data_IF_144088612256
#
_entry.id   IF_144088612256
#
_cell.length_a   1.000
_cell.length_b   1.000
_cell.length_c   1.000
_cell.angle_alpha   90.00
_cell.angle_beta   90.00
_cell.angle_gamma   90.00
#
_symmetry.space_group_name_H-M   'P 1'
#
loop_
_entity.id
_entity.type
_entity.pdbx_description
1 polymer ?
#
# COMPACT_ATOMS: atom_id res chain seq x y z
N UNK A 1 25.44 -30.00 13.12
CA UNK A 1 23.93 -29.45 12.91
C UNK A 1 24.20 -27.76 12.45
N UNK A 2 24.26 -27.70 11.45
CA UNK A 2 25.07 -26.74 10.51
C UNK A 2 23.97 -25.18 9.78
N UNK A 3 24.50 -24.23 10.41
CA UNK A 3 23.60 -23.34 10.37
C UNK A 3 22.65 -22.31 8.94
N UNK A 4 21.54 -21.80 9.26
CA UNK A 4 21.32 -20.84 7.98
C UNK A 4 21.70 -19.97 7.81
N UNK A 5 22.34 -20.02 6.45
CA UNK A 5 22.76 -18.48 6.08
C UNK A 5 22.56 -18.95 4.68
N UNK A 6 21.54 -19.11 4.13
CA UNK A 6 21.57 -18.53 2.43
C UNK A 6 20.76 -17.44 2.27
N UNK A 7 22.33 -16.36 2.49
CA UNK A 7 22.09 -14.91 2.41
C UNK A 7 22.10 -14.84 0.41
N UNK A 8 21.16 -14.42 0.05
CA UNK A 8 21.18 -13.65 -1.68
C UNK A 8 21.92 -15.23 -2.60
N UNK A 9 20.80 -15.74 -3.01
CA UNK A 9 20.68 -16.80 -4.04
C UNK A 9 20.56 -15.58 -5.15
N UNK A 10 21.73 -15.34 -6.64
CA UNK A 10 21.21 -15.02 -7.46
C UNK A 10 20.06 -15.02 -8.16
N UNK A 11 18.88 -13.95 -7.80
CA UNK A 11 17.54 -14.65 -8.41
C UNK A 11 17.60 -14.30 -10.04
N UNK A 12 17.68 -15.71 -10.72
CA UNK A 12 17.55 -15.56 -11.72
C UNK A 12 16.21 -15.05 -12.41
N UNK A 13 16.39 -13.93 -12.62
CA UNK A 13 15.22 -13.01 -13.44
C UNK A 13 14.80 -13.69 -14.59
N UNK A 14 13.19 -14.14 -14.17
CA UNK A 14 12.51 -15.07 -15.12
C UNK A 14 12.56 -14.42 -16.49
N UNK A 15 12.72 -14.94 -17.45
CA UNK A 15 13.06 -14.06 -18.82
C UNK A 15 11.44 -13.51 -19.27
N UNK A 16 10.55 -13.89 -18.26
CA UNK A 16 8.86 -13.39 -18.11
C UNK A 16 8.73 -12.23 -17.46
N UNK A 17 9.71 -11.81 -17.30
CA UNK A 17 9.01 -10.58 -16.51
C UNK A 17 8.87 -9.38 -17.07
N UNK A 18 9.92 -9.08 -18.08
CA UNK A 18 9.59 -7.99 -19.57
C UNK A 18 8.69 -8.67 -20.49
N UNK A 19 7.90 -9.95 -20.35
CA UNK A 19 7.01 -10.27 -21.36
C UNK A 19 5.98 -10.18 -20.68
N UNK A 20 4.82 -8.85 -21.49
CA UNK A 20 3.73 -8.41 -21.25
C UNK A 20 2.71 -9.50 -21.62
N UNK A 21 1.73 -9.73 -20.58
CA UNK A 21 0.53 -10.57 -20.65
C UNK A 21 -0.22 -10.74 -22.04
N UNK A 22 -0.79 -10.64 -23.07
CA UNK A 22 -1.86 -10.98 -23.92
C UNK A 22 -2.93 -10.10 -23.06
N UNK A 23 -3.29 -10.11 -22.17
CA UNK A 23 -4.35 -9.53 -21.62
C UNK A 23 -4.15 -8.54 -21.13
N UNK A 24 -2.76 -7.80 -20.62
CA UNK A 24 -2.38 -6.42 -20.67
C UNK A 24 -3.23 -5.34 -21.63
N UNK A 25 -2.63 -6.01 -22.98
CA UNK A 25 -3.52 -4.78 -23.69
C UNK A 25 -4.83 -3.97 -22.98
N UNK A 26 -5.64 -5.17 -23.14
CA UNK A 26 -7.04 -5.19 -23.01
C UNK A 26 -7.29 -4.48 -21.48
N UNK A 27 -6.75 -4.82 -20.58
CA UNK A 27 -6.81 -3.97 -19.08
C UNK A 27 -6.66 -2.87 -18.94
N UNK A 28 -5.55 -2.50 -19.61
CA UNK A 28 -5.10 -0.86 -19.91
C UNK A 28 -6.29 0.02 -20.71
N UNK A 29 -6.78 -0.75 -22.09
CA UNK A 29 -8.16 -0.04 -22.45
C UNK A 29 -9.28 0.27 -21.56
N UNK A 30 -9.19 -0.80 -20.15
CA UNK A 30 -10.22 -1.10 -19.47
C UNK A 30 -9.87 0.27 -18.44
N UNK A 31 -8.49 0.07 -18.11
CA UNK A 31 -8.60 1.52 -16.35
C UNK A 31 -7.98 2.49 -17.56
N UNK A 32 -8.43 2.92 -18.58
CA UNK A 32 -7.72 4.01 -19.57
C UNK A 32 -8.63 4.62 -20.13
N UNK A 33 -9.35 5.65 -19.63
CA UNK A 33 -10.69 6.21 -20.70
C UNK A 33 -10.23 7.59 -21.58
N UNK A 34 -10.63 8.09 -22.61
CA UNK A 34 -10.37 9.23 -23.22
C UNK A 34 -11.50 10.03 -23.07
N UNK A 35 -11.62 11.25 -22.76
CA UNK A 35 -12.78 12.21 -23.26
C UNK A 35 -12.38 13.19 -24.20
N UNK A 36 -13.49 14.03 -24.76
CA UNK A 36 -13.05 14.98 -25.74
C UNK A 36 -13.98 15.73 -25.09
N UNK A 37 -12.66 16.92 -24.16
CA UNK A 37 -12.69 17.93 -23.47
C UNK A 37 -11.61 18.78 -24.08
N UNK A 38 -11.77 20.06 -23.90
CA UNK A 38 -11.13 21.57 -23.71
C UNK A 38 -10.45 21.90 -22.97
N UNK A 39 -11.36 21.30 -20.95
CA UNK A 39 -11.56 21.87 -20.09
C UNK A 39 -10.81 20.76 -19.43
N UNK A 40 -9.70 20.67 -18.92
CA UNK A 40 -8.88 19.56 -17.67
C UNK A 40 -8.85 20.12 -16.50
N UNK A 41 -9.55 21.36 -16.22
CA UNK A 41 -9.63 21.51 -14.82
C UNK A 41 -10.95 20.62 -14.26
N UNK A 42 -12.35 21.07 -15.40
CA UNK A 42 -13.34 20.41 -15.36
C UNK A 42 -13.26 18.76 -15.16
N UNK A 43 -12.33 18.07 -15.91
CA UNK A 43 -12.33 16.49 -15.94
C UNK A 43 -11.41 16.45 -14.67
N UNK A 44 -10.55 16.94 -14.15
CA UNK A 44 -9.86 16.61 -12.82
C UNK A 44 -10.99 16.99 -11.65
N UNK A 45 -11.79 17.67 -11.39
CA UNK A 45 -12.77 17.98 -10.95
C UNK A 45 -14.14 17.19 -10.59
N UNK A 46 -14.29 16.59 -11.90
CA UNK A 46 -15.53 15.52 -12.02
C UNK A 46 -14.34 14.06 -11.68
N UNK A 47 -13.71 13.90 -11.94
CA UNK A 47 -12.75 12.66 -11.15
C UNK A 47 -12.52 12.32 -10.37
N UNK A 48 -12.25 13.94 -9.11
CA UNK A 48 -12.34 14.07 -7.91
C UNK A 48 -13.43 13.56 -7.30
N UNK A 49 -14.82 14.21 -7.65
CA UNK A 49 -16.28 13.82 -7.51
C UNK A 49 -15.83 12.11 -7.47
N UNK A 50 -16.18 11.64 -8.25
CA UNK A 50 -15.96 10.53 -8.86
C UNK A 50 -15.49 9.81 -7.66
N UNK A 51 -14.27 10.23 -7.36
CA UNK A 51 -13.23 9.49 -6.46
C UNK A 51 -14.30 9.60 -4.48
N UNK A 52 -14.76 10.27 -4.52
CA UNK A 52 -15.06 11.26 -3.43
C UNK A 52 -16.41 10.06 -3.33
N UNK A 53 -17.69 9.99 -4.48
CA UNK A 53 -19.08 9.13 -4.32
C UNK A 53 -17.93 7.69 -4.02
N UNK A 54 -17.09 7.40 -4.59
CA UNK A 54 -16.41 5.84 -3.90
C UNK A 54 -15.73 5.65 -2.79
N UNK A 55 -16.07 6.99 -1.62
CA UNK A 55 -15.26 6.89 -0.59
C UNK A 55 -13.70 6.78 -0.61
N UNK A 56 -13.06 7.32 -1.39
CA UNK A 56 -12.12 7.93 -1.31
C UNK A 56 -11.93 9.27 -1.06
N UNK A 57 -10.66 9.58 -0.43
CA UNK A 57 -9.96 10.93 0.88
C UNK A 57 -9.37 11.25 -0.41
N UNK A 58 -9.51 12.74 -1.28
CA UNK A 58 -8.68 13.33 -2.29
C UNK A 58 -7.50 14.05 -1.03
N UNK A 59 -6.34 13.31 -1.64
CA UNK A 59 -5.06 13.60 -0.56
C UNK A 59 -4.00 15.02 -1.55
N UNK A 60 -4.10 14.80 -2.74
CA UNK A 60 -2.64 15.62 -3.61
C UNK A 60 -4.13 15.82 -4.73
N UNK A 61 -4.08 17.29 -5.55
CA UNK A 61 -4.11 17.48 -6.42
C UNK A 61 -3.75 18.56 -7.19
N UNK A 62 -2.66 18.32 -8.60
CA UNK A 62 -1.86 19.27 -9.29
C UNK A 62 -2.65 19.16 -10.46
N UNK A 63 -3.03 20.29 -10.69
CA UNK A 63 -3.86 21.20 -11.77
C UNK A 63 -3.06 21.12 -13.01
N UNK A 64 -1.83 21.92 -12.79
CA UNK A 64 -1.47 21.95 -13.77
C UNK A 64 -0.26 21.27 -14.67
N UNK A 65 -0.33 19.70 -14.13
CA UNK A 65 0.26 18.89 -14.72
C UNK A 65 -1.30 17.29 -15.14
N UNK A 66 -2.50 17.79 -14.38
CA UNK A 66 -3.59 17.07 -14.69
C UNK A 66 -3.47 15.99 -13.63
N UNK A 67 -2.90 16.01 -12.56
CA UNK A 67 -2.56 14.83 -11.62
C UNK A 67 -3.62 14.85 -10.30
N UNK A 68 -3.99 13.54 -9.87
CA UNK A 68 -5.16 13.72 -8.81
C UNK A 68 -4.31 11.77 -8.18
N UNK A 69 -4.18 12.61 -7.02
CA UNK A 69 -3.76 11.48 -5.86
C UNK A 69 -5.00 11.18 -4.50
N UNK A 70 -5.35 9.93 -4.53
CA UNK A 70 -6.31 9.56 -3.59
C UNK A 70 -6.79 8.51 -3.02
N UNK A 71 -7.06 8.16 -2.06
CA UNK A 71 -6.67 6.88 -0.81
C UNK A 71 -7.94 6.74 -0.67
N UNK A 72 -8.68 5.46 -0.07
CA UNK A 72 -9.57 4.71 0.29
C UNK A 72 -8.70 3.97 1.83
N UNK A 73 -9.09 4.27 2.88
CA UNK A 73 -9.08 3.29 3.60
C UNK A 73 -9.90 2.06 3.72
N UNK A 74 -9.33 1.42 3.22
CA UNK A 74 -10.16 -0.32 3.45
C UNK A 74 -9.19 -1.01 4.28
N UNK A 75 -9.43 -0.64 5.66
CA UNK A 75 -9.26 -1.55 6.85
C UNK A 75 -8.32 -2.54 6.38
N UNK A 76 -7.17 -2.48 6.40
CA UNK A 76 -6.28 -4.28 5.74
C UNK A 76 -6.14 -5.02 7.62
N UNK A 77 -6.97 -4.00 8.46
CA UNK A 77 -6.59 -4.91 9.47
C UNK A 77 -6.93 -6.09 9.74
N UNK A 78 -6.57 -7.19 9.31
CA UNK A 78 -7.04 -8.65 9.89
C UNK A 78 -7.37 -8.99 11.06
N UNK A 79 -8.42 -8.96 11.54
CA UNK A 79 -8.85 -9.38 12.63
C UNK A 79 -7.90 -10.59 13.59
N UNK A 80 -7.34 -11.27 13.07
CA UNK A 80 -6.17 -12.22 13.23
C UNK A 80 -4.96 -11.71 13.83
N UNK A 81 -4.57 -10.27 12.99
CA UNK A 81 -3.57 -9.24 13.31
C UNK A 81 -3.53 -8.88 14.66
N UNK A 82 -4.75 -8.30 14.78
CA UNK A 82 -4.71 -7.84 15.73
C UNK A 82 -4.79 -7.97 17.27
N UNK A 83 -5.99 -9.17 17.30
CA UNK A 83 -5.93 -10.25 18.36
C UNK A 83 -4.75 -11.34 18.54
N UNK A 84 -3.73 -11.40 17.49
CA UNK A 84 -2.29 -12.00 17.55
C UNK A 84 -1.96 -10.81 18.39
N UNK A 85 -1.42 -10.16 17.98
CA UNK A 85 -1.15 -8.52 18.83
C UNK A 85 -1.32 -8.58 19.93
N UNK A 86 -2.58 -8.64 20.58
CA UNK A 86 -2.78 -8.45 21.95
C UNK A 86 -2.67 -9.68 23.02
N UNK A 87 -2.40 -11.00 22.32
CA UNK A 87 -2.15 -11.52 22.83
C UNK A 87 -0.40 -12.01 23.13
N UNK A 88 -0.13 -11.34 22.22
CA UNK A 88 1.92 -11.44 22.39
C UNK A 88 1.79 -10.34 23.62
N UNK A 89 1.32 -9.20 23.19
CA UNK A 89 1.31 -8.27 24.33
C UNK A 89 1.29 -8.95 25.90
N UNK A 90 0.00 -9.40 26.07
CA UNK A 90 -0.65 -9.78 27.12
C UNK A 90 0.67 -10.74 27.69
N UNK A 91 1.05 -11.50 27.00
CA UNK A 91 2.02 -12.99 27.44
C UNK A 91 3.54 -11.94 27.65
N UNK A 92 3.95 -11.15 26.66
CA UNK A 92 4.97 -10.31 26.51
C UNK A 92 5.44 -9.31 27.87
N UNK A 93 4.61 -8.81 28.49
CA UNK A 93 4.63 -7.60 29.02
C UNK A 93 4.47 -7.84 30.69
N UNK A 94 4.69 -8.95 31.07
CA UNK A 94 5.73 -9.26 32.70
C UNK A 94 6.59 -9.73 31.79
N UNK A 95 7.15 -10.69 31.18
CA UNK A 95 8.30 -10.55 30.99
C UNK A 95 9.34 -9.21 30.83
N UNK A 96 8.80 -8.45 30.19
CA UNK A 96 9.37 -6.87 30.19
C UNK A 96 9.55 -6.52 30.88
N UNK A 97 8.81 -6.19 32.10
CA UNK A 97 8.52 -5.73 33.54
C UNK A 97 9.40 -6.14 34.07
N UNK A 98 10.26 -7.55 34.64
CA UNK A 98 10.75 -8.46 35.02
C UNK A 98 12.48 -7.53 34.71
N UNK A 99 12.75 -7.70 33.18
CA UNK A 99 13.76 -7.67 33.16
C UNK A 99 14.80 -6.07 32.81
N UNK A 100 13.86 -5.04 33.44
CA UNK A 100 14.45 -3.81 33.51
C UNK A 100 15.44 -3.71 34.27
N UNK A 101 17.03 -3.70 34.38
CA UNK A 101 17.84 -3.03 34.97
C UNK A 101 17.27 -1.92 35.77
N UNK A 102 17.52 -1.31 36.60
CA UNK A 102 17.11 -0.10 37.82
C UNK A 102 17.85 1.28 36.88
N UNK A 103 16.91 1.96 35.97
CA UNK A 103 17.80 3.06 35.35
C UNK A 103 18.19 4.03 36.58
N UNK A 104 19.33 3.86 36.82
CA UNK A 104 20.30 4.91 37.35
C UNK A 104 19.74 5.83 36.40
N UNK A 105 19.15 7.39 36.97
CA UNK A 105 19.19 8.59 36.30
C UNK A 105 20.53 8.99 37.12
N UNK A 106 21.73 10.01 36.35
CA UNK A 106 22.44 10.91 37.43
C UNK A 106 22.02 12.15 38.06
#
# INVERSE_FOLDING_TARGET
MSNLLIGCVAQTQPAELLQLAPESAAHRAMQTRLFETKDGTELLSAAAAVLQDLGFQVEESVREVGFLRATKERSAREYGQDLTRFFVFLLSAPLILVQQPPIVMP
#
